data_IF_118998988663
#
_entry.id   IF_118998988663
#
_cell.length_a   1.000
_cell.length_b   1.000
_cell.length_c   1.000
_cell.angle_alpha   90.00
_cell.angle_beta   90.00
_cell.angle_gamma   90.00
#
_symmetry.space_group_name_H-M   'P 1'
#
loop_
_entity.id
_entity.type
_entity.pdbx_description
1 polymer ?
#
# COMPACT_ATOMS: atom_id res chain seq x y z
N UNK A 1 12.05 -56.82 -33.58
CA UNK A 1 13.03 -55.92 -33.51
C UNK A 1 12.64 -54.61 -32.64
N UNK A 2 13.74 -55.11 -31.06
CA UNK A 2 13.53 -53.75 -30.38
C UNK A 2 14.59 -52.46 -30.45
N UNK A 3 14.13 -51.66 -30.33
CA UNK A 3 14.96 -49.96 -30.59
C UNK A 3 15.19 -49.53 -29.27
N UNK A 4 16.16 -49.92 -28.25
CA UNK A 4 16.64 -49.10 -27.04
C UNK A 4 17.30 -47.49 -27.65
N UNK A 5 16.01 -46.47 -26.90
CA UNK A 5 16.96 -45.06 -26.70
C UNK A 5 17.48 -44.69 -25.65
N UNK A 6 18.70 -45.00 -25.53
CA UNK A 6 19.38 -44.40 -24.48
C UNK A 6 19.16 -43.03 -23.64
N UNK A 7 18.87 -42.79 -22.27
CA UNK A 7 18.80 -42.01 -21.76
C UNK A 7 19.75 -41.11 -21.46
N UNK A 8 20.42 -39.84 -22.10
CA UNK A 8 21.57 -39.24 -21.93
C UNK A 8 21.42 -38.17 -20.66
N UNK A 9 22.18 -38.37 -19.42
CA UNK A 9 21.92 -38.04 -18.23
C UNK A 9 23.00 -36.84 -18.27
N UNK A 10 22.52 -35.46 -18.38
CA UNK A 10 23.45 -34.33 -18.35
C UNK A 10 23.85 -33.85 -16.41
N UNK A 11 24.97 -34.53 -16.53
CA UNK A 11 25.79 -33.83 -14.77
C UNK A 11 26.18 -32.62 -15.33
N UNK A 12 25.29 -31.91 -14.58
CA UNK A 12 26.29 -30.15 -14.35
C UNK A 12 27.40 -29.92 -13.38
N UNK A 13 28.52 -29.61 -13.49
CA UNK A 13 29.20 -29.92 -12.76
C UNK A 13 28.71 -28.30 -11.52
N UNK A 14 29.19 -28.84 -10.20
CA UNK A 14 29.24 -27.64 -9.21
C UNK A 14 30.29 -26.59 -8.69
N UNK A 15 29.98 -25.56 -9.67
CA UNK A 15 31.07 -24.51 -9.19
C UNK A 15 31.44 -23.50 -7.58
N UNK A 16 32.63 -24.71 -7.35
CA UNK A 16 32.12 -24.00 -6.00
C UNK A 16 33.17 -21.99 -6.00
N UNK A 17 32.56 -21.32 -5.42
CA UNK A 17 33.41 -20.09 -4.99
C UNK A 17 33.84 -20.35 -3.69
N UNK A 18 35.02 -20.05 -4.04
CA UNK A 18 35.71 -20.26 -2.47
C UNK A 18 35.83 -18.21 -2.00
N UNK A 19 35.20 -17.77 -1.34
CA UNK A 19 35.81 -16.77 -0.73
C UNK A 19 36.54 -16.66 0.25
N UNK A 20 37.79 -15.67 0.18
CA UNK A 20 38.83 -15.47 0.61
C UNK A 20 38.55 -14.26 1.40
N UNK A 21 38.56 -14.31 2.36
CA UNK A 21 38.28 -13.22 3.93
C UNK A 21 39.73 -12.57 3.87
N UNK A 22 39.39 -11.32 3.48
CA UNK A 22 40.71 -10.48 3.83
C UNK A 22 39.92 -9.73 5.41
N UNK A 23 41.30 -9.96 5.74
CA UNK A 23 40.80 -8.55 7.50
C UNK A 23 42.07 -7.79 7.30
N UNK A 24 40.88 -6.68 7.06
CA UNK A 24 42.03 -5.32 7.29
C UNK A 24 41.62 -4.82 8.63
N UNK A 25 42.60 -5.03 9.30
CA UNK A 25 42.51 -4.49 10.73
C UNK A 25 43.42 -2.81 10.46
N UNK A 26 42.17 -1.56 10.54
CA UNK A 26 42.58 -0.33 10.85
C UNK A 26 42.01 -0.21 11.87
N UNK A 27 42.70 0.41 12.90
CA UNK A 27 42.51 0.95 14.44
C UNK A 27 42.22 2.24 14.01
N UNK A 28 41.16 3.60 14.29
CA UNK A 28 40.67 4.42 14.27
C UNK A 28 40.05 4.58 15.90
N UNK A 29 40.96 5.72 16.61
CA UNK A 29 40.45 6.10 17.99
C UNK A 29 38.86 7.29 17.90
N UNK A 30 38.74 6.96 18.73
CA UNK A 30 37.26 6.98 19.10
C UNK A 30 37.10 8.49 19.78
N UNK A 31 36.35 9.78 18.89
CA UNK A 31 36.26 11.08 19.58
C UNK A 31 35.14 10.96 19.74
N UNK A 32 35.10 11.12 20.80
CA UNK A 32 33.52 11.26 21.72
C UNK A 32 33.35 12.58 21.37
N UNK A 33 32.09 13.43 20.65
CA UNK A 33 31.55 14.35 20.33
C UNK A 33 30.15 14.53 21.30
N UNK A 34 30.29 14.63 22.25
CA UNK A 34 29.26 15.04 23.42
C UNK A 34 28.45 16.33 22.84
N UNK A 35 27.76 16.29 22.72
CA UNK A 35 26.40 17.28 21.72
C UNK A 35 25.50 17.67 23.40
N UNK A 36 25.75 18.36 23.50
CA UNK A 36 25.25 19.42 24.80
C UNK A 36 23.95 19.81 24.42
N UNK A 37 23.11 19.29 24.67
CA UNK A 37 21.56 19.82 23.56
C UNK A 37 21.11 20.77 24.98
N UNK A 38 21.58 21.85 24.25
CA UNK A 38 20.06 23.85 24.51
C UNK A 38 18.86 23.34 24.61
N UNK A 39 18.45 22.94 25.51
CA UNK A 39 16.89 23.46 25.79
C UNK A 39 16.75 24.79 25.40
N UNK A 40 16.24 25.32 24.14
CA UNK A 40 15.72 26.30 24.21
C UNK A 40 14.28 26.44 24.76
N UNK A 41 13.94 27.02 26.25
CA UNK A 41 12.73 27.22 26.75
C UNK A 41 11.81 28.85 25.54
N UNK A 42 11.30 28.72 24.78
CA UNK A 42 10.64 30.03 24.77
C UNK A 42 8.85 29.90 25.17
N UNK A 43 9.27 30.74 26.27
CA UNK A 43 8.30 31.60 26.72
C UNK A 43 7.17 32.39 25.81
N UNK A 44 6.51 31.77 25.22
CA UNK A 44 5.33 32.48 24.17
C UNK A 44 4.64 33.55 25.53
N UNK A 45 4.21 34.34 25.40
CA UNK A 45 3.65 35.40 26.49
C UNK A 45 2.92 36.07 25.40
N UNK A 46 1.35 35.22 25.77
CA UNK A 46 -0.06 35.58 25.42
C UNK A 46 -0.33 36.66 26.04
N UNK A 47 -0.14 37.98 24.87
CA UNK A 47 -1.25 38.97 25.30
C UNK A 47 -2.79 38.93 24.35
N UNK A 48 -3.38 38.82 25.80
CA UNK A 48 -4.96 38.96 25.21
C UNK A 48 -5.10 40.15 24.56
N UNK A 49 -5.34 40.35 23.62
CA UNK A 49 -6.09 41.19 22.68
C UNK A 49 -7.63 40.41 22.07
N UNK A 50 -8.36 41.27 23.24
CA UNK A 50 -9.95 41.35 22.96
C UNK A 50 -10.23 42.47 22.15
N UNK A 51 -10.67 41.90 20.36
CA UNK A 51 -11.44 42.98 19.95
C UNK A 51 -11.95 41.91 18.72
N UNK A 52 -13.53 42.35 18.93
CA UNK A 52 -14.85 41.86 18.13
C UNK A 52 -14.23 41.83 16.52
N UNK A 53 -14.20 40.74 15.51
CA UNK A 53 -15.08 40.71 14.42
C UNK A 53 -15.68 39.54 14.52
N UNK A 54 -16.61 39.67 14.86
CA UNK A 54 -17.65 38.55 14.61
C UNK A 54 -18.31 38.84 13.32
N UNK A 55 -18.00 37.48 12.65
CA UNK A 55 -19.19 37.69 11.68
C UNK A 55 -18.73 36.87 10.20
N UNK A 56 -18.84 35.37 9.86
CA UNK A 56 -18.92 35.11 8.72
C UNK A 56 -17.68 33.34 8.53
N UNK A 57 -17.17 32.71 9.15
CA UNK A 57 -15.89 31.89 8.98
C UNK A 57 -16.68 30.78 9.17
N UNK A 58 -17.79 30.85 9.95
CA UNK A 58 -18.36 29.35 10.75
C UNK A 58 -19.82 28.56 10.10
N UNK A 59 -19.54 28.60 8.62
CA UNK A 59 -20.93 28.06 7.57
C UNK A 59 -19.72 27.26 6.64
N UNK A 60 -18.97 27.56 6.41
CA UNK A 60 -18.17 26.55 5.09
C UNK A 60 -18.07 25.08 5.37
N UNK A 61 -17.60 24.88 6.39
CA UNK A 61 -16.96 23.41 6.66
C UNK A 61 -18.69 22.45 7.28
N UNK A 62 -19.32 23.31 7.69
CA UNK A 62 -20.49 22.55 7.97
C UNK A 62 -21.16 22.49 6.58
N UNK A 63 -21.19 23.16 5.94
CA UNK A 63 -22.17 23.49 4.18
C UNK A 63 -21.19 22.16 3.61
N UNK A 64 -20.16 21.72 3.65
CA UNK A 64 -18.91 20.66 2.92
C UNK A 64 -19.69 19.72 3.29
N UNK A 65 -19.94 19.12 4.81
CA UNK A 65 -20.56 17.70 4.79
C UNK A 65 -21.84 17.83 4.84
N UNK A 66 -22.21 18.91 4.10
CA UNK A 66 -24.25 19.01 4.24
C UNK A 66 -24.08 18.68 2.63
N UNK A 67 -23.44 18.39 1.67
CA UNK A 67 -23.58 17.90 0.42
C UNK A 67 -23.26 16.57 0.29
N UNK A 68 -23.05 15.71 1.19
CA UNK A 68 -23.31 14.27 1.79
C UNK A 68 -24.42 13.74 1.67
N UNK A 69 -25.66 14.21 1.50
CA UNK A 69 -26.72 13.34 1.46
C UNK A 69 -26.48 12.00 0.76
N UNK A 70 -26.99 11.04 2.17
CA UNK A 70 -26.58 9.79 1.81
C UNK A 70 -28.07 9.41 0.49
N UNK A 71 -27.60 9.27 -0.92
CA UNK A 71 -28.42 9.48 -1.87
C UNK A 71 -28.39 7.88 -1.95
N UNK A 72 -29.67 7.18 -1.50
CA UNK A 72 -29.89 5.75 -1.66
C UNK A 72 -29.55 5.15 -2.61
N UNK A 73 -29.05 4.35 -2.37
CA UNK A 73 -28.93 3.18 -3.98
C UNK A 73 -27.34 3.67 -4.54
N UNK A 74 -26.85 4.96 -4.90
CA UNK A 74 -25.25 4.90 -5.91
C UNK A 74 -24.12 5.06 -4.66
N UNK A 75 -23.79 3.21 -4.49
CA UNK A 75 -22.29 3.38 -4.13
C UNK A 75 -21.02 4.48 -4.07
N UNK A 76 -20.38 4.71 -3.19
CA UNK A 76 -19.49 5.83 -3.15
C UNK A 76 -18.52 4.91 -4.17
N UNK A 77 -18.07 5.53 -5.33
CA UNK A 77 -17.66 5.61 -6.37
C UNK A 77 -16.19 5.96 -6.88
N UNK A 78 -15.13 5.66 -6.75
CA UNK A 78 -14.07 6.46 -7.13
C UNK A 78 -13.50 5.48 -8.31
N UNK A 79 -11.85 6.27 -9.42
CA UNK A 79 -11.55 5.56 -10.21
C UNK A 79 -9.92 6.06 -10.03
N UNK A 80 -8.83 5.37 -10.48
CA UNK A 80 -7.47 5.76 -10.73
C UNK A 80 -6.84 4.26 -10.94
N UNK A 81 -5.15 5.01 -10.84
CA UNK A 81 -4.45 3.33 -11.06
C UNK A 81 -4.72 2.53 -9.75
N UNK A 82 -4.76 1.46 -9.86
CA UNK A 82 -4.23 0.32 -9.46
C UNK A 82 -3.21 -0.82 -9.61
N UNK A 83 -2.57 -1.16 -8.56
CA UNK A 83 -1.70 -2.03 -9.07
C UNK A 83 -1.77 -3.95 -8.17
N UNK A 84 -1.35 -4.45 -8.05
CA UNK A 84 -1.42 -5.28 -7.48
C UNK A 84 0.22 -6.25 -6.89
N UNK A 85 0.05 -6.28 -5.33
CA UNK A 85 0.80 -7.29 -4.76
C UNK A 85 0.89 -8.63 -4.00
N UNK A 86 1.60 -9.44 -4.06
CA UNK A 86 1.70 -10.58 -3.53
C UNK A 86 2.78 -11.10 -2.64
N UNK A 87 3.27 -12.46 -2.55
CA UNK A 87 3.52 -13.41 -0.88
C UNK A 87 4.97 -12.21 -0.93
N UNK A 88 5.42 -11.34 -1.35
CA UNK A 88 6.46 -10.85 -1.45
C UNK A 88 6.29 -9.43 -0.24
N UNK A 89 5.14 -8.91 0.13
CA UNK A 89 4.77 -7.64 0.66
C UNK A 89 4.53 -7.96 2.04
N UNK A 90 4.72 -9.15 2.32
CA UNK A 90 4.54 -9.73 3.84
C UNK A 90 3.48 -10.90 4.50
N UNK A 91 3.67 -11.34 5.45
CA UNK A 91 2.72 -12.66 5.90
C UNK A 91 1.51 -12.19 6.72
N UNK A 92 1.72 -10.14 7.31
CA UNK A 92 0.09 -10.09 7.58
C UNK A 92 -0.56 -8.70 6.77
N UNK A 93 -1.79 -8.49 6.87
CA UNK A 93 -2.14 -7.58 6.47
C UNK A 93 -2.53 -6.52 7.29
N UNK A 94 -2.55 -4.84 7.57
CA UNK A 94 -2.73 -3.80 8.29
C UNK A 94 -3.79 -4.45 9.24
N UNK A 95 -4.91 -5.12 9.09
CA UNK A 95 -5.88 -5.38 9.57
C UNK A 95 -5.77 -6.66 10.42
N UNK A 96 -4.27 -7.41 10.80
CA UNK A 96 -3.91 -7.84 11.36
C UNK A 96 -4.13 -9.55 10.79
N UNK A 97 -4.81 -9.63 9.84
CA UNK A 97 -5.05 -10.81 9.22
C UNK A 97 -4.01 -11.68 8.22
N UNK A 98 -3.90 -13.17 8.10
CA UNK A 98 -2.56 -13.60 7.41
C UNK A 98 -3.25 -13.11 6.21
N UNK A 99 -1.92 -12.88 5.37
CA UNK A 99 -2.16 -12.17 4.04
C UNK A 99 -1.74 -13.34 2.84
N UNK A 100 -3.13 -13.64 2.44
CA UNK A 100 -3.04 -14.78 1.50
C UNK A 100 -3.15 -13.88 -0.30
N UNK A 101 -2.13 -14.03 -0.90
CA UNK A 101 -2.27 -13.38 -2.31
C UNK A 101 -3.11 -14.13 -3.26
N UNK A 102 -4.10 -15.18 -2.74
CA UNK A 102 -4.78 -15.69 -3.87
C UNK A 102 -6.69 -15.19 -3.68
N UNK A 103 -6.45 -14.79 -2.45
CA UNK A 103 -7.94 -14.10 -1.62
C UNK A 103 -8.23 -12.95 -2.54
N UNK A 104 -9.35 -12.50 -2.67
CA UNK A 104 -10.21 -11.03 -3.09
C UNK A 104 -10.04 -9.94 -2.11
N UNK A 105 -9.10 -9.69 -1.72
CA UNK A 105 -8.64 -8.45 -1.28
C UNK A 105 -8.29 -7.29 -1.58
N UNK A 106 -7.89 -6.44 -0.83
CA UNK A 106 -7.43 -5.29 -1.45
C UNK A 106 -7.25 -4.27 -0.50
N UNK A 107 -5.71 -3.34 -0.75
CA UNK A 107 -5.25 -2.11 0.16
C UNK A 107 -6.48 -0.93 0.13
N UNK A 108 -6.65 -0.03 0.93
CA UNK A 108 -6.64 1.27 0.42
C UNK A 108 -6.59 1.99 1.34
N UNK A 109 -6.19 3.50 1.44
CA UNK A 109 -6.00 4.09 2.50
C UNK A 109 -6.46 4.53 3.82
N UNK A 110 -7.78 4.84 3.25
CA UNK A 110 -8.85 4.84 4.53
C UNK A 110 -10.16 4.37 4.17
N UNK A 111 -10.66 3.94 3.82
CA UNK A 111 -11.64 3.07 3.86
C UNK A 111 -11.37 1.93 4.75
N UNK A 112 -12.71 2.05 5.47
CA UNK A 112 -12.64 0.92 6.90
C UNK A 112 -12.71 -0.33 6.03
N UNK A 113 -11.47 -0.98 7.35
CA UNK A 113 -11.78 -2.84 6.90
C UNK A 113 -12.67 -3.35 6.93
N UNK A 114 -13.08 -4.30 5.64
CA UNK A 114 -14.30 -5.40 5.88
C UNK A 114 -15.03 -4.81 4.83
N UNK A 115 -14.44 -3.37 4.45
CA UNK A 115 -15.53 -2.50 2.95
C UNK A 115 -15.18 -3.58 1.69
N UNK A 116 -16.46 -3.59 0.74
CA UNK A 116 -16.36 -4.43 -0.13
C UNK A 116 -16.52 -3.36 -1.20
N UNK A 117 -15.82 -3.67 -2.10
CA UNK A 117 -15.46 -3.17 -3.36
C UNK A 117 -16.11 -3.73 -4.59
N UNK A 118 -16.85 -3.56 -5.46
CA UNK A 118 -16.70 -4.09 -6.73
C UNK A 118 -15.44 -3.23 -8.16
N UNK A 119 -14.70 -3.63 -8.24
CA UNK A 119 -13.45 -3.22 -8.85
C UNK A 119 -13.61 -3.59 -10.35
N UNK A 120 -13.64 -3.01 -11.13
CA UNK A 120 -13.58 -3.15 -12.80
C UNK A 120 -12.22 -2.83 -13.48
N UNK A 121 -11.74 -2.97 -14.21
CA UNK A 121 -10.73 -3.10 -14.90
C UNK A 121 -11.23 -4.24 -16.79
N UNK A 122 -11.09 -2.44 -17.75
CA UNK A 122 -11.53 -3.24 -18.93
C UNK A 122 -12.69 -4.13 -19.03
N UNK A 123 -13.54 -3.55 -18.43
CA UNK A 123 -15.00 -4.30 -18.52
C UNK A 123 -14.82 -5.17 -17.37
N UNK A 124 -13.91 -6.35 -17.40
CA UNK A 124 -13.65 -7.00 -15.97
C UNK A 124 -13.92 -6.86 -14.65
N UNK A 125 -14.89 -7.49 -13.72
CA UNK A 125 -14.84 -6.75 -12.13
C UNK A 125 -14.74 -7.77 -11.57
N UNK A 126 -14.02 -7.76 -10.05
CA UNK A 126 -14.25 -8.75 -9.38
C UNK A 126 -14.66 -7.78 -7.72
N UNK A 127 -15.26 -8.52 -6.99
CA UNK A 127 -15.92 -7.69 -5.46
C UNK A 127 -14.47 -8.36 -4.77
N UNK A 128 -13.75 -7.36 -3.96
CA UNK A 128 -12.78 -7.55 -2.73
C UNK A 128 -13.13 -6.79 -1.69
N UNK A 129 -12.46 -7.57 -0.71
CA UNK A 129 -12.62 -7.45 0.64
C UNK A 129 -11.24 -6.12 0.95
N UNK A 130 -11.79 -4.91 1.56
CA UNK A 130 -10.58 -4.34 2.15
C UNK A 130 -9.88 -4.23 3.74
N UNK A 131 -8.77 -4.76 3.49
CA UNK A 131 -7.97 -5.42 4.27
C UNK A 131 -6.77 -5.01 4.51
N UNK A 132 -6.04 -4.53 3.92
CA UNK A 132 -4.96 -3.37 4.26
C UNK A 132 -4.68 -2.60 3.52
N UNK A 133 -3.62 -1.76 4.26
CA UNK A 133 -3.49 0.10 4.13
C UNK A 133 -2.60 -0.23 2.90
N UNK A 134 -2.57 1.46 2.34
CA UNK A 134 -1.80 1.53 0.93
C UNK A 134 -2.89 2.10 -0.45
N UNK A 135 -2.32 2.00 -1.61
CA UNK A 135 -0.44 2.45 -1.81
C UNK A 135 -0.63 3.31 -0.96
N UNK A 136 0.58 3.74 -0.57
CA UNK A 136 0.99 5.22 -0.20
C UNK A 136 2.06 5.75 -1.44
N UNK A 137 2.14 4.89 -2.77
CA UNK A 137 2.55 5.74 -4.06
C UNK A 137 1.94 6.74 -4.66
N UNK A 138 2.19 7.93 -5.00
CA UNK A 138 1.63 9.18 -5.70
C UNK A 138 0.63 8.31 -7.07
N UNK A 139 -0.65 8.44 -6.87
CA UNK A 139 -1.06 8.81 -8.27
C UNK A 139 -2.21 7.42 -8.21
N UNK A 140 -1.59 6.28 -7.40
CA UNK A 140 -2.61 4.94 -7.09
C UNK A 140 -3.52 4.95 -6.10
N UNK A 141 -4.90 4.40 -6.22
CA UNK A 141 -6.15 4.80 -5.44
C UNK A 141 -6.06 3.11 -4.44
N UNK A 142 -5.67 1.77 -5.64
CA UNK A 142 -6.36 0.68 -4.48
C UNK A 142 -4.66 -0.31 -5.18
N UNK A 143 -4.50 -1.09 -4.30
CA UNK A 143 -3.31 -2.23 -4.41
C UNK A 143 -4.79 -3.46 -4.32
N UNK A 144 -4.62 -4.33 -5.43
CA UNK A 144 -4.90 -5.93 -5.43
C UNK A 144 -4.27 -6.55 -4.79
N UNK A 145 -4.98 -7.98 -3.95
CA UNK A 145 -4.37 -9.26 -4.51
C UNK A 145 -3.69 -9.63 -5.54
N UNK A 146 -3.13 -10.67 -5.97
CA UNK A 146 -2.95 -11.37 -7.15
C UNK A 146 -3.59 -12.11 -7.77
N UNK A 147 -4.91 -12.69 -6.27
CA UNK A 147 -5.62 -13.33 -7.22
C UNK A 147 -7.13 -12.29 -7.59
N UNK A 148 -6.90 -10.98 -7.28
CA UNK A 148 -7.90 -10.50 -7.32
C UNK A 148 -7.79 -9.47 -9.05
N UNK A 149 -6.17 -9.26 -8.54
CA UNK A 149 -5.99 -8.53 -10.15
C UNK A 149 -5.70 -9.85 -11.34
N UNK A 150 -5.51 -10.90 -11.38
CA UNK A 150 -5.62 -11.85 -12.01
C UNK A 150 -7.10 -11.66 -12.69
N UNK A 151 -8.26 -12.11 -11.72
CA UNK A 151 -9.63 -12.05 -12.09
C UNK A 151 -10.43 -10.45 -12.96
N UNK A 152 -9.49 -9.48 -13.06
CA UNK A 152 -9.64 -8.65 -13.82
C UNK A 152 -8.69 -8.45 -14.73
N UNK A 153 -7.80 -9.36 -15.07
CA UNK A 153 -6.98 -9.03 -16.13
C UNK A 153 -5.72 -8.36 -16.09
N UNK A 154 -5.75 -7.72 -14.98
CA UNK A 154 -4.34 -6.89 -13.97
C UNK A 154 -3.16 -7.48 -14.05
N UNK A 155 -3.07 -8.32 -13.55
CA UNK A 155 -1.71 -8.72 -13.86
C UNK A 155 -0.50 -8.73 -14.89
N UNK A 156 -0.75 -9.01 -16.56
CA UNK A 156 -0.17 -8.50 -17.17
C UNK A 156 0.23 -6.90 -18.01
N UNK A 157 -0.59 -6.39 -17.01
CA UNK A 157 -0.16 -4.64 -17.14
C UNK A 157 0.92 -4.39 -15.79
N UNK A 158 0.92 -5.11 -14.89
CA UNK A 158 1.16 -4.23 -13.67
C UNK A 158 0.33 -3.23 -13.11
N UNK A 159 0.59 -2.30 -13.89
CA UNK A 159 -0.43 -1.46 -12.93
C UNK A 159 -1.74 -0.94 -13.99
N UNK A 160 -2.79 -0.83 -13.97
CA UNK A 160 -3.79 -0.56 -15.15
C UNK A 160 -5.02 0.54 -13.89
N UNK A 161 -5.55 1.45 -14.98
CA UNK A 161 -6.74 2.03 -14.29
C UNK A 161 -8.00 1.53 -13.91
N UNK A 162 -8.80 1.50 -13.05
CA UNK A 162 -10.17 1.09 -12.18
C UNK A 162 -10.74 2.01 -12.23
N UNK A 163 -12.44 1.58 -12.19
CA UNK A 163 -13.36 2.11 -11.33
C UNK A 163 -13.50 1.13 -10.37
N UNK A 164 -13.60 1.55 -8.99
CA UNK A 164 -14.21 1.13 -7.79
C UNK A 164 -15.60 1.46 -7.43
N UNK A 165 -16.50 0.63 -6.64
CA UNK A 165 -17.99 0.67 -6.23
C UNK A 165 -17.96 0.45 -4.86
N UNK A 166 -17.87 1.21 -3.98
CA UNK A 166 -18.53 0.81 -2.79
C UNK A 166 -19.61 -0.21 -2.61
N UNK A 167 -19.98 -1.42 -2.46
CA UNK A 167 -21.22 -2.67 -2.19
C UNK A 167 -21.39 -3.13 -1.32
N UNK A 168 -20.67 -2.96 -0.02
CA UNK A 168 -21.10 -3.33 1.47
C UNK A 168 -20.25 -2.68 2.27
#
# INVERSE_FOLDING_TARGET
>A
MLSLKTLGFVTRPRTAIAFVAATLLIGGTATEASAKSRHHRHHHHHRHHAAQAETNATSDWRNANASMTPTSGAGRSFSGKASFYGSESGSRTASGQRFNQNAMTAAHRSLPFGTKLRVTHRGQSVVVTINDRGPFIRGRVLDLSKGAARAIGLTGAGVGHVTAEVVS
#
